data_IF_737326459636
#
_entry.id   IF_737326459636
#
_cell.length_a   1.000
_cell.length_b   1.000
_cell.length_c   1.000
_cell.angle_alpha   90.00
_cell.angle_beta   90.00
_cell.angle_gamma   90.00
#
_symmetry.space_group_name_H-M   'P 1'
#
loop_
_entity.id
_entity.type
_entity.pdbx_description
1 polymer ?
#
# COMPACT_ATOMS: atom_id res chain seq x y z
N UNK A 1 1.88 25.25 0.25
CA UNK A 1 0.55 24.70 -0.39
C UNK A 1 -0.06 24.26 1.38
N UNK A 2 0.24 23.50 1.99
CA UNK A 2 -0.74 23.16 3.12
C UNK A 2 -0.86 24.41 4.01
N UNK A 3 0.08 25.05 4.56
CA UNK A 3 -0.40 26.31 5.19
C UNK A 3 -0.54 27.47 4.24
N UNK A 4 -0.54 27.50 2.96
CA UNK A 4 -1.57 28.42 2.32
C UNK A 4 -3.14 27.93 1.58
N UNK A 5 -3.59 26.73 2.26
CA UNK A 5 -4.87 26.52 1.92
C UNK A 5 -5.42 26.56 3.48
N UNK A 6 -4.83 26.40 4.62
CA UNK A 6 -4.85 26.87 5.86
C UNK A 6 -5.07 28.74 6.21
N UNK A 7 -4.00 29.02 5.51
CA UNK A 7 -3.74 30.63 5.50
C UNK A 7 -5.01 31.29 4.28
N UNK A 8 -5.37 30.84 3.93
CA UNK A 8 -7.08 31.29 3.23
C UNK A 8 -8.10 31.23 3.51
N UNK A 9 -8.32 30.56 4.60
CA UNK A 9 -9.78 30.40 4.99
C UNK A 9 -10.42 28.86 4.88
N UNK A 10 -9.38 27.96 3.65
CA UNK A 10 -10.23 27.04 2.97
C UNK A 10 -10.07 25.90 4.15
N UNK A 11 -11.56 25.60 4.64
CA UNK A 11 -10.91 23.89 5.00
C UNK A 11 -11.10 23.10 4.72
N UNK A 12 -10.00 22.13 4.98
CA UNK A 12 -9.08 21.19 4.09
C UNK A 12 -10.22 19.76 4.60
N UNK A 13 -11.11 19.32 3.57
CA UNK A 13 -11.65 18.78 3.37
C UNK A 13 -10.90 17.16 3.13
N UNK A 14 -11.67 16.29 3.05
CA UNK A 14 -11.22 14.56 2.42
C UNK A 14 -10.57 14.68 1.23
N UNK A 15 -10.93 15.23 0.47
CA UNK A 15 -10.28 15.37 -1.17
C UNK A 15 -8.91 15.75 -1.05
N UNK A 16 -8.75 17.09 0.13
CA UNK A 16 -7.34 17.92 -0.50
C UNK A 16 -6.69 16.92 0.27
N UNK A 17 -7.03 15.95 1.72
CA UNK A 17 -5.63 15.42 1.91
C UNK A 17 -5.60 14.45 1.39
N UNK A 18 -6.39 13.70 0.65
CA UNK A 18 -5.99 12.56 -0.60
C UNK A 18 -4.93 13.14 -1.49
N UNK A 19 -5.25 14.08 -2.19
CA UNK A 19 -4.14 14.72 -3.44
C UNK A 19 -3.17 14.95 -2.17
N UNK A 20 -2.82 15.72 -1.26
CA UNK A 20 -1.43 16.10 -0.57
C UNK A 20 -0.84 14.71 -0.51
N UNK A 21 -1.20 13.55 0.47
CA UNK A 21 -0.85 12.41 0.21
C UNK A 21 -0.21 11.53 -0.72
N UNK A 22 -1.15 12.38 -1.83
CA UNK A 22 -0.64 11.37 -3.48
C UNK A 22 1.07 12.22 -3.66
N UNK A 23 0.80 13.51 -3.55
CA UNK A 23 1.28 13.97 -3.79
C UNK A 23 3.04 14.06 -3.02
N UNK A 24 2.32 13.65 -2.02
CA UNK A 24 3.46 13.65 -0.92
C UNK A 24 4.71 11.79 -1.29
N UNK A 25 3.46 11.13 -1.59
CA UNK A 25 4.08 9.74 -2.11
C UNK A 25 4.86 9.78 -3.54
N UNK A 26 4.66 10.74 -4.20
CA UNK A 26 4.85 10.81 -5.57
C UNK A 26 6.34 11.34 -5.75
N UNK A 27 6.55 12.55 -4.96
CA UNK A 27 7.85 13.40 -4.87
C UNK A 27 8.84 12.73 -3.61
N UNK A 28 8.39 11.27 -2.88
CA UNK A 28 8.91 10.95 -1.84
C UNK A 28 9.45 11.52 -0.41
N UNK A 29 8.56 12.19 -0.25
CA UNK A 29 8.47 13.71 0.87
C UNK A 29 7.66 12.68 2.32
N UNK A 30 8.13 11.56 2.74
CA UNK A 30 8.02 10.55 3.97
C UNK A 30 7.13 11.77 5.14
N UNK A 31 8.17 12.55 5.79
CA UNK A 31 7.79 13.39 6.88
C UNK A 31 6.61 14.55 6.40
N UNK A 32 6.55 15.04 5.73
CA UNK A 32 5.16 15.94 5.23
C UNK A 32 4.26 15.06 4.98
N UNK A 33 4.44 13.43 4.05
CA UNK A 33 3.33 12.68 4.49
C UNK A 33 2.74 12.18 5.40
N UNK A 34 3.76 12.49 6.42
CA UNK A 34 3.13 11.25 7.90
C UNK A 34 2.90 13.06 8.71
N UNK A 35 3.15 14.13 8.42
CA UNK A 35 2.80 15.38 9.43
C UNK A 35 1.23 15.72 8.70
N UNK A 36 0.92 15.37 7.13
CA UNK A 36 0.00 15.59 6.72
C UNK A 36 -0.92 14.35 7.12
N UNK A 37 -0.78 13.35 7.25
CA UNK A 37 -1.79 11.87 7.97
C UNK A 37 -2.04 12.53 9.39
N UNK A 38 -0.93 12.82 10.27
CA UNK A 38 -1.37 12.90 11.54
C UNK A 38 -1.98 14.30 12.05
N UNK A 39 -2.21 15.44 11.02
CA UNK A 39 -2.78 16.48 10.94
C UNK A 39 -4.64 16.43 10.56
N UNK A 40 -4.76 15.26 9.30
CA UNK A 40 -5.86 14.82 9.63
C UNK A 40 -6.26 14.22 10.36
N UNK A 41 -5.91 13.71 11.06
CA UNK A 41 -6.33 12.25 12.15
C UNK A 41 -6.85 13.13 13.24
N UNK A 42 -5.84 13.68 13.84
CA UNK A 42 -5.86 14.18 14.93
C UNK A 42 -6.41 16.01 15.27
N UNK A 43 -5.93 16.68 14.14
CA UNK A 43 -6.76 17.89 14.81
C UNK A 43 -7.88 18.36 13.15
N UNK A 44 -8.07 17.65 12.28
CA UNK A 44 -9.55 17.93 11.34
C UNK A 44 -10.78 16.31 11.95
N UNK A 45 -9.84 16.04 12.87
CA UNK A 45 -11.31 14.08 13.06
C UNK A 45 -11.29 13.53 11.87
N UNK A 46 -10.72 13.59 10.56
CA UNK A 46 -11.07 12.96 9.26
C UNK A 46 -10.63 11.56 9.47
N UNK A 47 -11.19 10.36 9.59
CA UNK A 47 -11.28 9.27 9.63
C UNK A 47 -10.17 8.93 8.19
N UNK A 48 -9.32 8.17 8.28
CA UNK A 48 -8.71 7.96 6.82
C UNK A 48 -9.41 6.39 6.12
N UNK A 49 -10.22 7.05 5.37
CA UNK A 49 -10.76 5.53 4.45
C UNK A 49 -9.66 4.64 3.67
N UNK A 50 -10.20 4.01 3.19
CA UNK A 50 -9.00 2.97 2.76
C UNK A 50 -8.20 3.02 1.88
N UNK A 51 -8.03 4.24 1.35
CA UNK A 51 -7.66 4.45 -0.07
C UNK A 51 -6.54 5.19 0.66
N UNK A 52 -6.63 6.18 1.78
CA UNK A 52 -5.23 6.95 2.49
C UNK A 52 -4.30 5.61 2.67
N UNK A 53 -4.77 5.02 3.49
CA UNK A 53 -3.79 3.63 3.80
C UNK A 53 -3.25 2.64 2.60
N UNK A 54 -3.80 3.17 1.91
CA UNK A 54 -2.83 2.58 0.34
C UNK A 54 -1.77 3.94 -0.04
N UNK A 55 -2.44 4.56 -0.09
CA UNK A 55 -1.17 5.65 -0.02
C UNK A 55 -0.08 5.74 0.94
N UNK A 56 -0.33 5.51 2.13
CA UNK A 56 1.05 5.35 3.19
C UNK A 56 1.48 4.13 3.24
N UNK A 57 1.03 2.97 3.22
CA UNK A 57 1.60 1.96 2.84
C UNK A 57 2.70 1.71 1.39
N UNK A 58 2.35 2.71 0.60
CA UNK A 58 2.86 2.59 -0.64
C UNK A 58 4.13 3.85 -0.03
N UNK A 59 3.69 4.71 0.10
CA UNK A 59 5.56 5.99 0.60
C UNK A 59 6.17 4.80 1.63
N UNK A 60 5.57 4.00 2.58
CA UNK A 60 6.56 3.73 3.61
C UNK A 60 7.57 2.09 2.60
N UNK A 61 6.96 2.13 2.02
CA UNK A 61 7.13 0.51 1.08
C UNK A 61 8.36 1.04 0.10
N UNK A 62 8.02 2.22 -0.59
CA UNK A 62 8.97 2.89 -1.78
C UNK A 62 10.22 3.10 -1.20
N UNK A 63 10.04 3.42 0.35
CA UNK A 63 11.68 3.55 0.99
C UNK A 63 12.23 2.43 1.54
N UNK A 64 11.86 1.71 1.53
CA UNK A 64 12.31 0.24 1.92
C UNK A 64 12.05 -0.32 2.95
N UNK A 65 11.17 0.67 3.99
CA UNK A 65 10.72 0.79 4.93
C UNK A 65 9.42 -0.43 4.94
N UNK A 66 9.42 -1.96 4.57
CA UNK A 66 8.35 -2.65 4.12
C UNK A 66 8.66 -3.46 5.60
N UNK A 67 9.23 -3.51 6.46
CA UNK A 67 8.51 -3.99 7.90
C UNK A 67 7.55 -2.79 8.86
N UNK A 68 7.74 -1.65 8.80
CA UNK A 68 6.52 -0.70 9.29
C UNK A 68 5.55 0.06 8.33
N UNK A 69 5.77 -0.74 7.43
CA UNK A 69 4.37 -1.34 6.23
C UNK A 69 3.91 -2.06 7.00
N UNK A 70 4.25 -2.96 6.97
CA UNK A 70 3.61 -4.26 7.20
C UNK A 70 2.92 -3.80 8.93
N UNK A 71 3.68 -3.32 10.14
CA UNK A 71 2.94 -3.25 11.34
C UNK A 71 1.75 -2.12 11.19
N UNK A 72 1.89 -1.28 10.35
CA UNK A 72 0.78 -0.01 9.84
C UNK A 72 -0.50 -0.81 10.00
N UNK A 73 -0.30 -1.81 8.56
CA UNK A 73 -1.44 -2.72 8.29
C UNK A 73 -2.22 -3.92 9.36
N UNK A 74 -0.90 -4.22 10.05
CA UNK A 74 -1.45 -5.16 11.71
C UNK A 74 -2.38 -4.08 12.44
N UNK A 75 -2.13 -2.81 12.71
CA UNK A 75 -2.39 -1.83 13.66
C UNK A 75 -3.74 -1.69 12.80
N UNK A 76 -4.16 -1.66 11.71
CA UNK A 76 -5.83 -1.15 11.32
C UNK A 76 -6.97 -2.63 11.99
N UNK A 77 -8.13 -1.36 12.34
CA UNK A 77 -9.38 -2.80 12.78
C UNK A 77 -9.57 -3.30 11.52
N UNK A 78 -9.99 -4.66 12.08
CA UNK A 78 -10.61 -5.41 10.63
C UNK A 78 -11.74 -5.34 10.28
N UNK A 79 -12.19 -5.96 9.33
CA UNK A 79 -11.60 -5.89 8.31
C UNK A 79 -10.75 -5.14 7.47
N UNK A 80 -9.55 -5.64 7.39
CA UNK A 80 -8.57 -4.98 6.14
C UNK A 80 -8.89 -5.00 5.07
N UNK A 81 -9.03 -3.85 4.06
CA UNK A 81 -9.21 -3.94 2.66
C UNK A 81 -8.07 -4.66 1.71
N UNK A 82 -8.11 -5.51 0.91
CA UNK A 82 -7.38 -6.21 0.23
C UNK A 82 -6.81 -4.89 -1.09
N UNK A 83 -7.10 -4.48 -1.09
CA UNK A 83 -6.05 -2.84 -1.85
C UNK A 83 -4.84 -2.64 -1.04
N UNK A 84 -5.26 -2.57 0.48
CA UNK A 84 -3.77 -2.15 1.64
C UNK A 84 -2.94 -3.05 1.08
N UNK A 85 -3.19 -4.34 1.32
CA UNK A 85 -2.17 -5.74 1.63
C UNK A 85 -1.74 -5.53 0.19
N UNK A 86 -2.76 -5.37 -1.17
CA UNK A 86 -1.96 -5.63 -2.43
C UNK A 86 -0.43 -3.99 -2.16
N UNK A 87 -1.15 -2.96 -1.65
CA UNK A 87 -0.08 -1.63 -1.84
C UNK A 87 0.89 -2.09 -1.43
N UNK A 88 0.93 -3.33 -0.45
CA UNK A 88 2.27 -3.20 0.38
C UNK A 88 2.68 -4.65 -0.62
N UNK A 89 2.17 -5.83 -1.13
CA UNK A 89 2.59 -6.52 -2.18
C UNK A 89 3.90 -6.21 -3.42
N UNK A 90 2.98 -5.15 -3.69
CA UNK A 90 3.49 -4.07 -5.38
C UNK A 90 4.73 -3.17 -4.15
N UNK A 91 5.30 -3.10 -3.23
CA UNK A 91 6.41 -2.74 -2.76
C UNK A 91 7.37 -3.89 -2.30
N UNK A 92 7.22 -4.71 -1.51
CA UNK A 92 7.73 -6.30 -1.87
C UNK A 92 8.21 -6.29 -3.30
N UNK A 93 7.76 -6.12 -4.31
CA UNK A 93 8.25 -5.96 -5.65
C UNK A 93 9.28 -5.55 -5.68
N UNK A 94 9.04 -4.31 -6.04
CA UNK A 94 9.59 -3.22 -6.54
C UNK A 94 10.87 -3.02 -5.28
N UNK A 95 10.90 -3.51 -3.78
CA UNK A 95 12.29 -3.27 -2.93
C UNK A 95 12.83 -5.10 -3.24
N UNK A 96 12.52 -5.94 -4.05
CA UNK A 96 13.02 -7.60 -3.98
C UNK A 96 12.83 -8.35 -2.66
N UNK A 97 11.74 -8.02 -1.84
CA UNK A 97 11.56 -8.98 -0.21
C UNK A 97 10.91 -9.82 -0.74
N UNK A 98 11.39 -10.88 -1.44
CA UNK A 98 10.38 -12.22 -1.60
C UNK A 98 9.75 -12.87 -0.31
N UNK A 99 10.16 -12.46 0.71
CA UNK A 99 10.39 -13.35 2.55
C UNK A 99 8.55 -12.58 2.53
N UNK A 100 8.47 -11.20 2.15
CA UNK A 100 7.70 -10.03 2.87
C UNK A 100 6.50 -10.63 1.95
N UNK A 101 6.83 -10.76 0.48
CA UNK A 101 5.88 -11.29 -0.57
C UNK A 101 5.06 -12.03 -0.43
N UNK A 102 5.59 -13.27 -0.16
CA UNK A 102 5.16 -14.50 0.49
C UNK A 102 4.25 -14.35 1.34
N UNK A 103 4.52 -14.14 2.48
CA UNK A 103 3.88 -13.76 4.01
C UNK A 103 2.30 -13.00 3.20
N UNK A 104 2.59 -11.96 2.80
CA UNK A 104 1.55 -10.94 2.52
C UNK A 104 0.75 -11.73 1.28
N UNK A 105 1.22 -12.13 0.07
CA UNK A 105 0.11 -13.19 -0.83
C UNK A 105 -0.55 -14.53 0.16
N UNK A 106 0.29 -15.09 0.91
CA UNK A 106 -0.38 -16.25 1.18
C UNK A 106 -1.65 -15.23 2.09
N UNK A 107 -1.35 -14.40 3.54
CA UNK A 107 -3.07 -13.87 4.01
C UNK A 107 -3.65 -13.75 2.57
N UNK A 108 -3.47 -12.69 1.49
CA UNK A 108 -4.82 -13.04 0.55
C UNK A 108 -5.42 -13.71 0.50
N UNK A 109 -4.48 -14.67 -0.18
CA UNK A 109 -5.18 -16.17 -0.47
C UNK A 109 -6.12 -16.99 0.58
N UNK A 110 -5.97 -16.98 1.90
CA UNK A 110 -6.52 -17.45 3.02
C UNK A 110 -7.51 -16.57 3.02
N UNK A 111 -7.58 -15.24 3.28
CA UNK A 111 -8.48 -14.25 3.28
C UNK A 111 -9.80 -13.94 2.72
N UNK A 112 -9.60 -14.87 1.17
CA UNK A 112 -10.62 -14.82 -0.01
C UNK A 112 -10.63 -13.05 -0.31
N UNK A 113 -9.10 -12.51 0.01
CA UNK A 113 -9.57 -11.31 -0.40
C UNK A 113 -8.58 -11.21 -2.05
N UNK A 114 -8.00 -12.51 -2.81
CA UNK A 114 -7.26 -12.54 -3.91
C UNK A 114 -7.84 -11.87 -4.60
N UNK A 115 -7.32 -11.25 -6.03
CA UNK A 115 -7.36 -11.20 -7.11
C UNK A 115 -6.35 -11.53 -7.87
N UNK A 116 -6.84 -11.87 -9.37
CA UNK A 116 -6.22 -12.19 -10.43
C UNK A 116 -4.55 -11.33 -10.63
N UNK A 117 -4.53 -10.11 -10.36
CA UNK A 117 -3.61 -9.55 -10.40
C UNK A 117 -2.34 -9.40 -9.31
N UNK A 118 -2.97 -10.05 -8.27
CA UNK A 118 -1.87 -10.19 -7.08
C UNK A 118 -0.78 -11.62 -7.17
N UNK A 119 -1.86 -12.81 -7.90
CA UNK A 119 -0.96 -14.12 -8.03
C UNK A 119 0.13 -13.63 -9.48
N UNK A 120 -0.27 -12.67 -10.29
CA UNK A 120 0.55 -11.71 -11.27
C UNK A 120 1.73 -11.14 -10.66
N UNK A 121 1.57 -10.32 -9.83
CA UNK A 121 2.59 -9.74 -8.94
C UNK A 121 3.43 -10.83 -8.43
N UNK A 122 3.07 -11.51 -7.69
CA UNK A 122 3.51 -12.42 -6.91
C UNK A 122 4.65 -13.25 -8.15
N UNK A 123 3.78 -14.11 -9.13
CA UNK A 123 4.84 -14.43 -10.10
C UNK A 123 5.70 -13.86 -10.74
N UNK A 124 6.00 -12.57 -11.00
CA UNK A 124 6.77 -11.73 -11.40
C UNK A 124 7.81 -11.51 -10.36
N UNK A 125 7.86 -11.39 -8.91
CA UNK A 125 8.51 -11.21 -8.07
C UNK A 125 9.54 -12.27 -7.79
N UNK A 126 8.53 -13.95 -8.29
CA UNK A 126 9.32 -15.05 -8.33
C UNK A 126 9.95 -14.88 -9.81
N UNK A 127 9.88 -14.65 -10.24
CA UNK A 127 10.67 -14.60 -11.98
C UNK A 127 12.12 -13.66 -11.85
N UNK A 128 11.51 -12.43 -10.95
CA UNK A 128 12.83 -11.29 -10.63
C UNK A 128 13.93 -12.25 -9.70
N UNK A 129 13.41 -12.90 -9.03
CA UNK A 129 14.13 -13.86 -7.71
C UNK A 129 14.88 -15.01 -8.61
N UNK A 130 14.74 -15.68 -10.01
CA UNK A 130 15.42 -16.37 -10.22
C UNK A 130 14.67 -17.35 -10.04
N UNK A 131 13.32 -17.49 -9.51
CA UNK A 131 12.73 -18.94 -9.36
C UNK A 131 11.56 -19.26 -9.95
N UNK A 132 11.54 -19.35 -11.22
CA UNK A 132 11.19 -19.57 -12.96
C UNK A 132 9.78 -20.31 -12.78
N UNK A 133 10.60 -21.40 -12.15
CA UNK A 133 9.29 -22.63 -11.89
C UNK A 133 8.12 -22.04 -11.00
N UNK A 134 8.37 -21.49 -10.14
CA UNK A 134 7.30 -21.12 -9.52
C UNK A 134 6.69 -19.82 -10.09
N UNK A 135 7.10 -19.35 -10.59
CA UNK A 135 6.38 -17.98 -11.55
C UNK A 135 5.47 -18.89 -12.53
N UNK A 136 5.94 -19.87 -13.23
CA UNK A 136 5.25 -20.22 -14.16
C UNK A 136 4.22 -21.34 -13.71
N UNK A 137 4.13 -22.01 -11.91
CA UNK A 137 2.81 -22.34 -11.67
C UNK A 137 1.90 -21.72 -11.37
N UNK A 138 2.46 -19.89 -11.04
CA UNK A 138 1.19 -19.15 -10.72
C UNK A 138 0.93 -18.54 -11.49
N UNK A 139 1.47 -18.79 -12.80
CA UNK A 139 0.90 -18.22 -14.21
C UNK A 139 -0.41 -19.32 -14.82
N UNK A 140 0.13 -20.25 -15.03
CA UNK A 140 -0.38 -21.85 -15.14
C UNK A 140 -1.77 -21.79 -14.51
N UNK A 141 -1.74 -21.44 -13.05
CA UNK A 141 -3.16 -21.61 -12.54
C UNK A 141 -4.12 -20.09 -12.87
N UNK A 142 -3.53 -19.22 -12.96
CA UNK A 142 -4.61 -18.08 -13.90
C UNK A 142 -5.22 -18.10 -14.74
N UNK A 143 -4.49 -19.12 -15.88
CA UNK A 143 -5.68 -19.54 -17.03
C UNK A 143 -6.31 -20.46 -16.87
N UNK A 144 -6.14 -21.43 -15.50
CA UNK A 144 -7.37 -21.93 -15.30
C UNK A 144 -8.55 -21.48 -15.08
N UNK A 145 -8.73 -20.42 -14.54
CA UNK A 145 -9.28 -19.72 -13.87
C UNK A 145 -10.10 -18.65 -14.87
N UNK A 146 -9.85 -18.49 -15.89
CA UNK A 146 -10.69 -17.92 -16.36
C UNK A 146 -11.72 -18.46 -18.22
#
# INVERSE_FOLDING_TARGET
>A
MFDEILGNGLKPDESTFSALLCACCHAGLIEDGREVFRIMKDEFCIQARTERYVHMVKLLGMEGRLEEAYYLILSLPEPVDSGIWGALLLCCDVCGNLELAEIVAQWLFESNLEKSAYRVMLSNIYAGDGRWDDAKKLRDSIQKEN
#
